data_IF_173610677933
#
_entry.id   IF_173610677933
#
_cell.length_a   1.000
_cell.length_b   1.000
_cell.length_c   1.000
_cell.angle_alpha   90.00
_cell.angle_beta   90.00
_cell.angle_gamma   90.00
#
_symmetry.space_group_name_H-M   'P 1'
#
loop_
_entity.id
_entity.type
_entity.pdbx_description
1 polymer ?
#
# COMPACT_ATOMS: atom_id res chain seq x y z
N UNK A 1 4.75 30.90 1.27
CA UNK A 1 3.24 29.91 0.75
C UNK A 1 3.11 29.09 -0.72
N UNK A 2 3.57 30.10 -1.87
CA UNK A 2 3.88 29.98 -3.16
C UNK A 2 4.45 28.59 -3.16
N UNK A 3 5.98 28.93 -2.94
CA UNK A 3 7.35 28.13 -3.14
C UNK A 3 6.63 26.45 -2.12
N UNK A 4 6.02 26.66 -1.14
CA UNK A 4 5.90 25.15 -0.56
C UNK A 4 4.74 25.05 -1.47
N UNK A 5 3.59 25.37 -2.04
CA UNK A 5 2.60 24.55 -2.46
C UNK A 5 3.21 24.22 -3.50
N UNK A 6 4.53 24.99 -4.51
CA UNK A 6 5.01 24.32 -5.59
C UNK A 6 5.94 22.74 -5.64
N UNK A 7 6.34 23.04 -4.19
CA UNK A 7 7.22 21.35 -4.12
C UNK A 7 6.43 20.65 -3.98
N UNK A 8 5.30 20.98 -2.93
CA UNK A 8 4.65 20.53 -2.40
C UNK A 8 3.50 19.43 -3.76
N UNK A 9 3.29 19.83 -4.94
CA UNK A 9 2.19 19.34 -5.80
C UNK A 9 3.35 19.49 -7.31
N UNK A 10 2.87 18.29 -8.34
CA UNK A 10 3.05 18.28 -9.66
C UNK A 10 1.94 18.70 -10.42
N UNK A 11 1.92 19.11 -11.74
CA UNK A 11 0.80 19.41 -12.87
C UNK A 11 0.88 18.26 -13.77
N UNK A 12 -0.58 17.76 -14.08
CA UNK A 12 -0.39 16.97 -15.34
C UNK A 12 -1.84 17.23 -15.81
N UNK A 13 -2.19 17.23 -17.22
CA UNK A 13 -2.89 17.47 -18.04
C UNK A 13 -3.68 18.54 -17.49
N UNK A 14 -3.02 19.77 -16.99
CA UNK A 14 -3.55 20.86 -16.45
C UNK A 14 -4.28 20.55 -14.64
N UNK A 15 -4.14 19.75 -14.39
CA UNK A 15 -4.84 19.93 -13.02
C UNK A 15 -2.97 19.63 -11.97
N UNK A 16 -3.64 20.16 -10.63
CA UNK A 16 -2.63 19.75 -9.26
C UNK A 16 -2.77 18.35 -8.50
N UNK A 17 -1.46 17.97 -8.41
CA UNK A 17 -1.52 16.83 -8.03
C UNK A 17 -0.69 16.49 -6.72
N UNK A 18 -0.58 15.84 -5.86
CA UNK A 18 0.09 15.95 -4.58
C UNK A 18 1.51 14.98 -5.34
N UNK A 19 2.70 15.65 -4.75
CA UNK A 19 3.80 15.22 -5.38
C UNK A 19 4.34 13.67 -5.04
N UNK A 20 3.83 13.19 -3.68
CA UNK A 20 4.00 12.20 -2.93
C UNK A 20 3.70 10.80 -3.51
N UNK A 21 2.62 11.02 -4.53
CA UNK A 21 1.60 10.26 -5.57
C UNK A 21 2.18 10.07 -6.79
N UNK A 22 3.43 11.04 -6.69
CA UNK A 22 3.88 10.91 -8.26
C UNK A 22 4.41 9.49 -8.68
N UNK A 23 4.13 8.68 -9.94
CA UNK A 23 5.19 7.77 -10.49
C UNK A 23 6.24 8.19 -10.80
N UNK A 24 7.54 7.78 -10.34
CA UNK A 24 8.74 8.25 -10.75
C UNK A 24 8.99 7.49 -12.03
N UNK A 25 9.11 8.34 -13.33
CA UNK A 25 9.57 7.85 -14.16
C UNK A 25 11.30 8.34 -14.64
N UNK A 26 12.19 9.43 -13.85
CA UNK A 26 12.74 9.86 -14.07
C UNK A 26 13.47 10.21 -12.87
N UNK A 27 15.16 10.32 -12.83
CA UNK A 27 15.78 11.13 -11.51
C UNK A 27 15.48 12.06 -10.69
N UNK A 28 15.08 13.35 -11.79
CA UNK A 28 14.14 14.27 -10.98
C UNK A 28 13.09 14.35 -10.48
N UNK A 29 12.41 13.09 -10.75
CA UNK A 29 10.78 13.00 -10.00
C UNK A 29 11.31 12.49 -8.38
N UNK A 30 12.50 11.69 -8.24
CA UNK A 30 12.79 11.54 -6.84
C UNK A 30 13.18 12.81 -6.38
N UNK A 31 14.01 13.92 -7.13
CA UNK A 31 14.65 15.04 -6.11
C UNK A 31 13.48 15.94 -5.86
N UNK A 32 12.76 15.91 -7.00
CA UNK A 32 11.24 16.69 -6.27
C UNK A 32 10.53 16.29 -4.99
N UNK A 33 10.69 14.96 -5.45
CA UNK A 33 9.96 14.21 -3.88
C UNK A 33 10.80 14.42 -2.74
N UNK A 34 12.10 14.85 -3.03
CA UNK A 34 13.27 14.75 -2.00
C UNK A 34 12.96 16.05 -1.49
N UNK A 35 12.65 16.98 -2.52
CA UNK A 35 12.68 18.53 -1.89
C UNK A 35 11.53 19.15 -1.29
N UNK A 36 10.39 17.76 -1.22
CA UNK A 36 9.11 18.17 -0.61
C UNK A 36 8.98 18.23 0.16
N UNK A 37 10.03 16.84 0.68
CA UNK A 37 10.17 15.81 2.59
C UNK A 37 11.74 17.01 3.25
N UNK A 38 12.53 17.83 2.15
CA UNK A 38 13.18 18.52 3.06
C UNK A 38 12.65 19.99 3.42
N UNK A 39 11.70 20.30 2.84
CA UNK A 39 10.70 21.47 3.05
C UNK A 39 10.04 21.29 4.17
N UNK A 40 9.10 19.94 4.40
CA UNK A 40 8.37 19.31 5.70
C UNK A 40 9.36 19.57 6.69
N UNK A 41 10.58 18.91 6.30
CA UNK A 41 11.05 18.72 7.51
C UNK A 41 12.02 19.90 8.36
N UNK A 42 12.43 20.53 7.76
CA UNK A 42 12.42 21.96 7.67
C UNK A 42 11.56 23.33 8.93
N UNK A 43 10.33 22.75 8.00
CA UNK A 43 9.10 23.67 8.90
C UNK A 43 8.45 23.14 10.10
N UNK A 44 8.96 21.71 10.00
CA UNK A 44 8.53 20.97 11.78
C UNK A 44 9.83 20.87 12.68
N UNK A 45 10.86 21.16 12.32
CA UNK A 45 12.12 21.40 13.06
C UNK A 45 12.87 19.57 13.02
N UNK A 46 12.94 18.91 11.81
CA UNK A 46 13.49 17.31 11.42
C UNK A 46 12.70 16.66 12.71
N UNK A 47 11.62 16.61 12.50
CA UNK A 47 10.54 15.59 13.71
C UNK A 47 10.19 14.60 12.06
N UNK A 48 10.27 13.27 12.55
CA UNK A 48 10.24 12.29 11.21
C UNK A 48 8.32 12.92 10.36
N UNK A 49 8.51 12.59 9.13
CA UNK A 49 7.27 12.92 8.66
C UNK A 49 7.46 11.54 7.46
N UNK A 50 6.20 11.08 7.49
CA UNK A 50 6.05 10.46 6.40
C UNK A 50 4.94 11.09 5.15
N UNK A 51 5.56 10.82 3.93
CA UNK A 51 5.04 11.71 3.07
C UNK A 51 4.69 10.22 1.94
N UNK A 52 3.68 9.28 2.59
CA UNK A 52 3.25 7.87 2.13
C UNK A 52 4.68 7.03 2.05
N UNK A 53 5.72 6.92 2.07
CA UNK A 53 6.81 6.90 1.33
C UNK A 53 6.69 5.23 1.87
N UNK A 54 6.29 4.40 2.37
CA UNK A 54 6.05 3.06 2.86
C UNK A 54 4.72 2.31 1.75
N UNK A 55 3.97 2.81 2.01
CA UNK A 55 2.30 2.60 0.88
C UNK A 55 2.93 2.77 -0.32
N UNK A 56 2.97 3.89 -0.74
CA UNK A 56 3.20 4.25 -1.95
C UNK A 56 4.38 4.07 -2.61
N UNK A 57 5.77 3.71 -1.71
CA UNK A 57 6.75 2.86 -2.54
C UNK A 57 6.00 1.53 -2.92
N UNK A 58 5.27 0.77 -2.00
CA UNK A 58 4.71 -0.42 -2.51
C UNK A 58 3.73 -0.39 -3.80
N UNK A 59 3.18 0.63 -3.85
CA UNK A 59 2.48 0.99 -4.83
C UNK A 59 2.58 1.19 -6.02
N UNK A 60 4.09 1.85 -6.64
CA UNK A 60 4.91 2.23 -7.02
C UNK A 60 6.01 0.35 -7.78
N UNK A 61 5.97 -0.32 -7.08
CA UNK A 61 6.26 -1.55 -6.93
C UNK A 61 5.60 -2.44 -7.64
N UNK A 62 4.10 -1.95 -7.57
CA UNK A 62 2.83 -2.72 -8.10
C UNK A 62 3.07 -2.22 -9.58
N UNK A 63 3.19 -1.06 -9.96
CA UNK A 63 2.71 -0.62 -11.00
C UNK A 63 4.59 -1.23 -12.01
N UNK A 64 5.33 -1.16 -11.80
CA UNK A 64 6.45 -1.72 -12.42
C UNK A 64 6.26 -2.76 -12.12
N UNK A 65 5.79 -3.65 -11.72
CA UNK A 65 5.56 -5.17 -11.83
C UNK A 65 4.58 -5.61 -12.43
N UNK A 66 3.08 -4.87 -13.00
CA UNK A 66 1.88 -4.76 -13.45
C UNK A 66 2.60 -5.97 -14.42
N UNK A 67 3.22 -5.73 -15.47
CA UNK A 67 3.13 -6.70 -16.55
C UNK A 67 3.28 -7.95 -16.25
N UNK A 68 4.07 -8.54 -15.08
CA UNK A 68 4.23 -9.66 -14.69
C UNK A 68 2.49 -10.46 -13.89
N UNK A 69 2.36 -9.41 -13.34
CA UNK A 69 1.09 -9.45 -12.65
C UNK A 69 0.25 -10.14 -13.78
N UNK A 70 0.34 -9.61 -15.15
CA UNK A 70 -0.78 -9.59 -16.17
C UNK A 70 -0.82 -10.64 -16.59
N UNK A 71 0.35 -11.56 -16.50
CA UNK A 71 0.47 -12.69 -17.04
C UNK A 71 0.07 -13.85 -16.23
N UNK A 72 0.03 -13.57 -15.03
CA UNK A 72 -0.74 -14.10 -14.45
C UNK A 72 -2.54 -13.91 -14.14
N UNK A 73 -3.16 -12.91 -14.29
CA UNK A 73 -4.20 -12.54 -14.58
C UNK A 73 -4.42 -11.17 -14.65
N UNK A 74 -4.66 -10.94 -15.97
CA UNK A 74 -5.23 -9.72 -16.72
C UNK A 74 -5.93 -8.90 -16.02
N UNK A 75 -6.83 -8.63 -15.07
CA UNK A 75 -7.26 -8.09 -13.97
C UNK A 75 -6.70 -7.69 -12.84
N UNK A 76 -5.37 -8.16 -12.67
CA UNK A 76 -4.09 -7.71 -11.77
C UNK A 76 -3.65 -6.38 -12.20
N UNK A 77 -3.31 -6.50 -13.13
CA UNK A 77 -2.90 -5.16 -13.87
C UNK A 77 -3.94 -4.11 -13.90
N UNK A 78 -4.99 -4.07 -14.47
CA UNK A 78 -6.08 -3.18 -14.87
C UNK A 78 -6.85 -3.11 -13.32
N UNK A 79 -6.44 -3.23 -12.14
CA UNK A 79 -7.11 -3.00 -10.67
C UNK A 79 -5.43 -2.17 -10.39
N UNK A 80 -4.20 -2.74 -10.44
CA UNK A 80 -3.35 -1.72 -10.47
C UNK A 80 -3.21 -0.30 -10.81
N UNK A 81 -3.48 -0.43 -12.09
CA UNK A 81 -3.67 0.91 -12.88
C UNK A 81 -4.71 2.24 -12.39
N UNK A 82 -5.81 1.28 -12.04
CA UNK A 82 -7.06 2.07 -11.40
C UNK A 82 -7.41 2.46 -10.28
N UNK A 83 -6.18 1.80 -9.36
CA UNK A 83 -6.15 1.74 -8.45
C UNK A 83 -5.30 3.19 -7.95
N UNK A 84 -3.96 3.21 -8.68
CA UNK A 84 -3.03 4.31 -8.84
C UNK A 84 -3.73 5.37 -8.98
N UNK A 85 -4.44 5.52 -10.48
CA UNK A 85 -5.08 6.43 -11.10
C UNK A 85 -6.02 7.35 -9.64
N UNK A 86 -7.14 6.66 -8.97
CA UNK A 86 -8.03 6.93 -8.22
C UNK A 86 -7.06 7.43 -7.02
N UNK A 87 -6.06 7.13 -6.38
CA UNK A 87 -5.02 7.02 -5.67
C UNK A 87 -4.37 9.02 -5.73
N UNK A 88 -4.11 9.18 -7.09
CA UNK A 88 -3.71 10.63 -8.00
C UNK A 88 -4.91 11.32 -7.65
N UNK A 89 -5.97 10.81 -8.12
CA UNK A 89 -7.39 12.05 -8.10
C UNK A 89 -7.76 11.98 -6.71
N UNK A 90 -7.75 11.10 -5.83
CA UNK A 90 -8.53 11.41 -4.43
C UNK A 90 -7.80 11.94 -3.43
N UNK A 91 -6.18 11.38 -3.17
CA UNK A 91 -5.38 11.73 -2.09
C UNK A 91 -5.51 10.99 -1.23
N UNK A 92 -6.32 9.55 -1.05
CA UNK A 92 -6.91 8.79 -0.08
C UNK A 92 -5.80 8.45 1.12
N UNK A 93 -5.71 8.77 2.55
CA UNK A 93 -5.29 8.64 3.72
C UNK A 93 -5.33 6.86 3.50
N UNK A 94 -4.05 6.59 3.05
CA UNK A 94 -3.47 5.03 3.28
C UNK A 94 -2.91 4.50 4.46
N UNK A 95 -3.11 3.16 4.93
CA UNK A 95 -2.20 2.46 6.35
C UNK A 95 -1.73 1.69 5.72
N UNK A 96 -0.51 1.21 5.87
CA UNK A 96 0.01 -0.42 5.82
C UNK A 96 -0.17 -1.80 6.77
N UNK A 97 -1.07 -2.26 6.87
CA UNK A 97 -2.08 -3.26 7.64
C UNK A 97 -1.31 -4.37 7.11
N UNK A 98 0.01 -4.28 7.47
CA UNK A 98 1.08 -5.26 7.38
C UNK A 98 1.25 -6.87 8.66
N UNK A 99 1.23 -5.72 9.82
CA UNK A 99 1.46 -6.50 11.41
C UNK A 99 -0.05 -7.63 11.65
N UNK A 100 0.84 -8.62 11.91
CA UNK A 100 -0.18 -10.00 12.07
C UNK A 100 -0.53 -9.88 13.70
N UNK A 101 -1.35 -9.97 14.47
CA UNK A 101 -1.44 -10.41 15.68
C UNK A 101 -0.44 -11.33 16.40
N UNK A 102 -0.30 -11.28 18.11
CA UNK A 102 1.22 -11.68 18.43
C UNK A 102 0.31 -12.67 18.60
N UNK A 103 0.40 -14.25 17.92
CA UNK A 103 -0.34 -15.21 18.33
C UNK A 103 1.21 -16.03 19.41
N UNK A 104 1.04 -17.54 19.27
CA UNK A 104 1.85 -18.10 20.15
C UNK A 104 3.02 -18.17 18.86
N UNK A 105 4.07 -17.63 18.65
CA UNK A 105 5.59 -17.27 17.63
C UNK A 105 6.00 -18.85 17.68
N UNK A 106 5.90 -19.83 18.73
CA UNK A 106 6.54 -20.86 18.43
C UNK A 106 5.48 -21.97 17.60
N UNK A 107 4.49 -21.37 17.42
CA UNK A 107 3.81 -22.23 16.42
C UNK A 107 3.09 -21.77 14.69
N UNK A 108 3.00 -22.62 14.17
CA UNK A 108 2.92 -22.21 12.47
C UNK A 108 1.39 -21.48 12.60
N UNK A 109 0.93 -20.68 11.83
CA UNK A 109 -0.72 -20.22 11.52
C UNK A 109 -1.48 -21.35 11.57
N UNK A 110 -1.53 -22.25 10.97
CA UNK A 110 -2.39 -23.15 10.96
C UNK A 110 -2.73 -24.29 12.17
N UNK A 111 -1.62 -24.03 13.17
CA UNK A 111 -1.48 -24.32 14.41
C UNK A 111 -1.92 -23.53 15.78
N UNK A 112 -2.60 -23.19 15.53
CA UNK A 112 -3.35 -21.87 16.54
C UNK A 112 -4.79 -21.80 16.13
N UNK A 113 -5.40 -20.21 16.23
CA UNK A 113 -6.56 -20.14 16.29
C UNK A 113 -6.84 -19.42 14.54
N UNK A 114 -7.50 -20.50 13.98
CA UNK A 114 -7.25 -20.68 12.61
C UNK A 114 -7.88 -19.24 11.57
N UNK A 115 -8.37 -18.45 12.37
CA UNK A 115 -9.48 -17.13 12.42
C UNK A 115 -8.16 -16.09 13.04
N UNK A 116 -7.21 -15.73 13.61
CA UNK A 116 -6.10 -14.98 13.94
C UNK A 116 -5.16 -14.02 13.22
N UNK A 117 -5.05 -15.46 11.84
CA UNK A 117 -4.23 -14.42 10.85
C UNK A 117 -5.19 -14.34 9.84
N UNK A 118 -5.04 -13.23 8.88
CA UNK A 118 -5.67 -12.80 8.21
C UNK A 118 -5.21 -13.73 6.83
N UNK A 119 -6.55 -14.64 5.85
CA UNK A 119 -5.98 -15.54 4.97
C UNK A 119 -7.51 -16.05 4.41
N UNK A 120 -7.48 -16.24 3.29
CA UNK A 120 -8.49 -16.83 1.98
C UNK A 120 -9.27 -17.74 2.63
N UNK A 121 -10.51 -17.27 2.78
CA UNK A 121 -11.43 -18.75 3.41
C UNK A 121 -11.92 -18.96 2.02
N UNK A 122 -12.29 -18.34 1.30
CA UNK A 122 -12.70 -18.75 0.00
C UNK A 122 -12.76 -18.29 -1.24
N UNK A 123 -12.80 -18.54 -2.25
CA UNK A 123 -12.83 -17.84 -4.05
C UNK A 123 -14.35 -18.29 -4.77
N UNK A 124 -14.32 -17.17 -5.33
CA UNK A 124 -15.62 -16.93 -5.54
C UNK A 124 -15.71 -16.12 -7.06
N UNK A 125 -16.41 -16.35 -8.49
CA UNK A 125 -16.62 -15.55 -9.45
C UNK A 125 -15.68 -14.09 -9.55
N UNK A 126 -16.74 -13.26 -7.99
CA UNK A 126 -17.10 -12.10 -7.57
C UNK A 126 -15.70 -11.26 -7.18
N UNK A 127 -14.60 -12.59 -6.55
CA UNK A 127 -13.24 -12.36 -5.99
C UNK A 127 -13.21 -13.17 -4.76
N UNK A 128 -12.17 -12.44 -3.95
CA UNK A 128 -12.04 -13.35 -2.65
C UNK A 128 -12.52 -13.24 -1.21
N UNK A 129 -12.79 -13.87 -0.41
CA UNK A 129 -13.68 -14.16 0.81
C UNK A 129 -12.21 -14.25 2.10
N UNK A 130 -11.99 -13.17 2.90
CA UNK A 130 -10.91 -13.30 3.32
C UNK A 130 -11.34 -13.08 5.16
N UNK A 131 -10.72 -14.09 5.94
CA UNK A 131 -10.98 -13.98 7.56
C UNK A 131 -9.71 -13.47 8.33
N UNK A 132 -9.69 -13.29 9.83
CA UNK A 132 -8.48 -12.82 10.24
C UNK A 132 -7.99 -11.38 10.59
N UNK A 133 -7.05 -11.47 11.48
CA UNK A 133 -7.20 -9.73 11.88
C UNK A 133 -5.68 -9.21 11.03
N UNK A 134 -5.87 -8.03 11.01
CA UNK A 134 -3.91 -6.65 10.58
C UNK A 134 -4.40 -6.23 11.65
N UNK A 135 -3.21 -5.75 12.27
CA UNK A 135 -3.20 -4.67 13.38
C UNK A 135 -2.39 -3.73 12.55
N UNK A 136 -2.97 -2.48 12.75
CA UNK A 136 -2.49 -0.81 12.14
C UNK A 136 -3.23 0.13 13.65
N UNK A 137 -2.07 0.90 13.88
CA UNK A 137 -2.01 1.87 14.65
C UNK A 137 -2.87 3.27 13.71
N UNK A 138 -2.95 3.72 12.77
CA UNK A 138 -3.55 4.23 11.79
C UNK A 138 -4.89 4.37 11.38
N UNK A 139 -5.33 3.16 11.87
CA UNK A 139 -6.64 2.70 10.83
C UNK A 139 -8.13 3.16 10.75
N UNK A 140 -8.06 3.66 11.94
CA UNK A 140 -8.92 4.77 12.76
C UNK A 140 -9.05 5.78 11.84
N UNK A 141 -7.90 6.43 11.56
CA UNK A 141 -8.17 7.60 10.41
C UNK A 141 -8.03 7.14 8.96
N UNK A 142 -8.12 6.31 8.83
CA UNK A 142 -7.52 5.64 7.28
C UNK A 142 -8.62 5.61 6.50
N UNK A 143 -8.62 5.82 5.41
CA UNK A 143 -9.43 5.78 4.06
C UNK A 143 -9.69 4.33 3.40
N UNK A 144 -8.03 3.57 3.61
CA UNK A 144 -7.77 2.73 3.20
C UNK A 144 -6.60 2.17 3.55
N UNK A 145 -6.66 0.96 3.21
CA UNK A 145 -5.47 -0.33 4.25
C UNK A 145 -4.92 -1.40 2.86
N UNK A 146 -3.77 -1.22 3.02
CA UNK A 146 -3.09 -1.80 2.12
C UNK A 146 -2.18 -3.20 3.00
N UNK A 147 -2.72 -4.27 2.53
CA UNK A 147 -2.18 -5.22 3.65
C UNK A 147 -1.28 -5.82 2.66
N UNK A 148 -0.20 -6.73 3.70
CA UNK A 148 0.49 -7.62 2.28
C UNK A 148 0.47 -8.69 3.72
N UNK A 149 1.23 -9.99 3.24
CA UNK A 149 1.09 -11.40 4.18
C UNK A 149 2.80 -10.65 4.83
N UNK A 150 3.03 -11.03 5.95
CA UNK A 150 4.25 -11.14 6.86
C UNK A 150 5.18 -12.31 7.08
N UNK A 151 4.06 -13.51 6.77
CA UNK A 151 5.04 -15.33 6.77
C UNK A 151 5.81 -15.09 5.69
N UNK A 152 6.88 -14.89 6.18
CA UNK A 152 7.80 -16.04 5.40
C UNK A 152 7.78 -17.72 5.14
N UNK A 153 7.55 -17.58 3.81
CA UNK A 153 7.80 -19.21 3.24
C UNK A 153 6.61 -19.70 2.77
N UNK A 154 6.09 -18.49 1.45
CA UNK A 154 5.30 -19.29 0.38
C UNK A 154 5.23 -20.46 -0.37
N UNK A 155 6.59 -20.81 -0.14
CA UNK A 155 6.32 -22.33 -0.87
C UNK A 155 5.86 -23.36 0.27
N UNK A 156 4.75 -23.07 1.07
CA UNK A 156 4.73 -24.46 2.08
C UNK A 156 3.82 -24.63 1.37
N UNK A 157 2.14 -25.08 0.77
CA UNK A 157 1.20 -25.57 0.33
C UNK A 157 0.47 -25.19 1.51
N UNK A 158 0.50 -25.42 2.62
CA UNK A 158 -0.22 -25.16 3.78
C UNK A 158 -0.59 -23.90 4.07
N UNK A 159 0.37 -23.11 3.69
CA UNK A 159 0.24 -21.56 4.15
C UNK A 159 0.05 -20.74 2.55
N UNK A 160 -0.34 -21.20 1.76
CA UNK A 160 -1.00 -20.78 0.35
C UNK A 160 -2.27 -19.84 0.83
N UNK A 161 -3.10 -20.48 1.60
CA UNK A 161 -4.15 -19.34 1.93
C UNK A 161 -3.72 -17.55 2.85
N UNK A 162 -2.93 -17.79 3.42
CA UNK A 162 -2.05 -16.65 4.42
C UNK A 162 -1.05 -15.78 3.14
N UNK A 163 -1.30 -16.11 1.92
CA UNK A 163 -0.18 -15.36 1.20
C UNK A 163 -1.32 -14.67 0.34
N UNK A 164 -1.87 -13.67 1.08
CA UNK A 164 -2.68 -12.48 0.63
C UNK A 164 -2.20 -11.07 0.51
N UNK A 165 -2.32 -10.47 -0.26
CA UNK A 165 -2.36 -9.05 -0.29
C UNK A 165 -3.55 -7.90 -1.38
N UNK A 166 -3.72 -7.26 -0.88
CA UNK A 166 -4.77 -6.69 -1.15
C UNK A 166 -4.97 -5.31 -0.74
N UNK A 167 -5.66 -3.95 -1.40
CA UNK A 167 -6.40 -3.11 -0.84
C UNK A 167 -7.73 -2.71 -0.55
N UNK A 168 -7.81 -2.83 0.73
CA UNK A 168 -9.28 -2.17 0.72
C UNK A 168 -9.58 -1.52 1.44
N UNK A 169 -10.80 -0.30 1.53
CA UNK A 169 -11.70 0.75 2.04
C UNK A 169 -11.95 0.03 3.49
N UNK A 170 -11.61 1.29 4.11
CA UNK A 170 -12.25 1.26 5.78
C UNK A 170 -13.48 1.32 5.86
N UNK A 171 -13.95 2.52 5.22
CA UNK A 171 -14.90 3.04 5.17
C UNK A 171 -16.65 2.26 4.80
#
# INVERSE_FOLDING_TARGET
EAAFKSAMTYEEKGERHPIGLKLPFAAKDWDDKRRAVDLVMNEIGGVVTRMGDETIGEMWSLWDGKDILNEIDPRFAKNIERHIHEAILHDPFHVSANTDPKGDRSKRPQEQDPDMLLHVVKETDAGIIVRGAKYETAAAYANQAFTKPTIANWGDEKLSEYAVGFICDLS
#
